data_IF_305973911424
#
_entry.id   IF_305973911424
#
_cell.length_a   1.000
_cell.length_b   1.000
_cell.length_c   1.000
_cell.angle_alpha   90.00
_cell.angle_beta   90.00
_cell.angle_gamma   90.00
#
_symmetry.space_group_name_H-M   'P 1'
#
loop_
_entity.id
_entity.type
_entity.pdbx_description
1 polymer ?
#
# COMPACT_ATOMS: atom_id res chain seq x y z
N UNK A 1 -73.79 4.22 -36.86
CA UNK A 1 -72.50 3.49 -36.52
C UNK A 1 -71.94 4.15 -35.54
N UNK A 2 -71.82 4.40 -34.51
CA UNK A 2 -70.36 5.39 -34.38
C UNK A 2 -69.21 5.47 -33.63
N UNK A 3 -68.69 4.98 -33.81
CA UNK A 3 -66.76 4.48 -33.27
C UNK A 3 -66.41 4.80 -32.59
N UNK A 4 -65.91 4.38 -31.46
CA UNK A 4 -65.81 4.96 -30.09
C UNK A 4 -64.10 4.22 -29.81
N UNK A 5 -63.55 5.14 -29.74
CA UNK A 5 -62.05 5.49 -29.61
C UNK A 5 -61.75 5.40 -27.89
N UNK A 6 -61.02 4.09 -27.70
CA UNK A 6 -60.87 3.82 -26.15
C UNK A 6 -59.41 4.65 -26.50
N UNK A 7 -59.16 6.04 -25.42
CA UNK A 7 -57.88 6.77 -24.75
C UNK A 7 -57.35 5.29 -23.99
N UNK A 8 -55.70 4.78 -23.82
CA UNK A 8 -55.12 4.61 -23.03
C UNK A 8 -54.53 5.40 -22.48
N UNK A 9 -54.72 5.75 -21.42
CA UNK A 9 -53.99 6.43 -20.16
C UNK A 9 -52.73 5.59 -19.67
N UNK A 10 -51.46 5.72 -20.46
CA UNK A 10 -49.98 5.13 -19.44
C UNK A 10 -50.11 5.69 -18.40
N UNK A 11 -49.81 5.42 -17.24
CA UNK A 11 -49.71 5.57 -15.72
C UNK A 11 -48.26 5.19 -16.22
N UNK A 12 -47.20 5.90 -15.94
CA UNK A 12 -46.05 5.74 -16.03
C UNK A 12 -45.27 5.79 -14.03
N UNK A 13 -45.73 4.40 -13.59
CA UNK A 13 -45.51 3.95 -12.14
C UNK A 13 -43.67 4.48 -12.22
N UNK A 14 -43.46 5.65 -11.69
CA UNK A 14 -41.99 5.83 -11.48
C UNK A 14 -41.68 4.78 -9.90
N UNK A 15 -41.38 3.75 -10.42
CA UNK A 15 -40.86 2.97 -9.02
C UNK A 15 -39.43 3.80 -8.45
N UNK A 16 -39.13 4.47 -8.17
CA UNK A 16 -38.12 4.81 -7.17
C UNK A 16 -37.96 3.62 -6.46
N UNK A 17 -36.14 3.64 -7.05
CA UNK A 17 -35.63 2.10 -6.46
C UNK A 17 -34.34 3.19 -5.25
N UNK A 18 -35.52 3.06 -3.92
CA UNK A 18 -34.02 3.31 -3.15
C UNK A 18 -33.26 2.59 -2.95
N UNK A 19 -31.90 3.04 -4.26
CA UNK A 19 -30.94 2.13 -3.67
C UNK A 19 -30.35 2.14 -2.33
N UNK A 20 -30.49 1.90 -1.42
CA UNK A 20 -29.77 1.38 -0.56
C UNK A 20 -28.38 1.59 -0.42
N UNK A 21 -27.35 3.34 -0.48
CA UNK A 21 -26.41 4.01 -0.32
C UNK A 21 -25.68 2.76 0.46
N UNK A 22 -24.55 2.24 0.19
CA UNK A 22 -24.12 1.53 0.75
C UNK A 22 -22.53 2.39 1.59
N UNK A 23 -23.02 3.18 3.21
CA UNK A 23 -22.54 3.64 3.60
C UNK A 23 -21.26 2.85 4.01
N UNK A 24 -19.80 3.49 3.51
CA UNK A 24 -18.63 2.63 3.98
C UNK A 24 -18.78 2.23 5.66
N UNK A 25 -18.26 1.56 6.49
CA UNK A 25 -17.69 1.06 7.87
C UNK A 25 -16.48 2.25 8.12
N UNK A 26 -17.03 3.28 8.56
CA UNK A 26 -15.49 3.97 9.20
C UNK A 26 -14.63 3.53 9.96
N UNK A 27 -13.46 3.41 9.66
CA UNK A 27 -12.18 2.92 10.16
C UNK A 27 -11.74 3.83 12.09
N UNK A 28 -11.98 3.39 12.81
CA UNK A 28 -10.75 4.11 14.00
C UNK A 28 -10.32 3.76 14.75
N UNK A 29 -9.30 4.73 14.82
CA UNK A 29 -7.69 4.71 15.85
C UNK A 29 -8.36 3.95 17.14
N UNK A 30 -7.95 2.56 17.39
CA UNK A 30 -7.76 2.66 18.95
C UNK A 30 -6.55 2.06 19.87
N UNK A 31 -6.78 2.22 21.01
CA UNK A 31 -5.45 2.03 21.57
C UNK A 31 -5.86 0.86 22.41
N UNK A 32 -4.98 -0.39 22.73
CA UNK A 32 -4.85 -1.44 23.12
C UNK A 32 -4.14 -1.91 24.45
N UNK A 33 -4.65 -1.94 25.45
CA UNK A 33 -3.69 -2.38 26.32
C UNK A 33 -2.96 -3.65 26.22
N UNK A 34 -2.11 -3.70 25.66
CA UNK A 34 -1.41 -5.10 25.78
C UNK A 34 -0.21 -5.41 26.66
N UNK A 35 0.36 -6.71 26.62
CA UNK A 35 1.29 -7.08 27.84
C UNK A 35 2.20 -7.64 26.57
N UNK A 36 3.17 -6.75 26.63
CA UNK A 36 4.08 -7.22 25.49
C UNK A 36 5.28 -8.45 25.98
N UNK A 37 5.49 -9.73 24.65
CA UNK A 37 4.86 -9.63 23.66
C UNK A 37 4.07 -10.48 23.38
N UNK A 38 3.21 -10.98 24.46
CA UNK A 38 2.27 -12.12 23.94
C UNK A 38 1.17 -11.24 23.55
N UNK A 39 0.88 -10.08 23.93
CA UNK A 39 -0.54 -9.09 23.21
C UNK A 39 -0.99 -9.18 21.72
N UNK A 40 0.90 -9.04 21.03
CA UNK A 40 0.91 -8.55 19.58
C UNK A 40 0.62 -9.63 18.77
N UNK A 41 1.21 -10.91 19.39
CA UNK A 41 1.45 -12.33 18.47
C UNK A 41 -0.36 -12.56 18.91
N UNK A 42 -1.18 -12.58 19.93
CA UNK A 42 -1.84 -13.37 20.00
C UNK A 42 -3.40 -11.97 19.21
N UNK A 43 -3.01 -10.91 19.46
CA UNK A 43 -3.77 -10.17 18.23
C UNK A 43 -3.50 -10.51 16.49
N UNK A 44 -2.12 -10.56 16.23
CA UNK A 44 -2.41 -11.51 15.26
C UNK A 44 -2.69 -12.63 14.82
N UNK A 45 -2.89 -13.56 15.14
CA UNK A 45 -3.23 -14.84 15.71
C UNK A 45 -4.72 -14.58 15.49
N UNK A 46 -5.09 -13.62 16.08
CA UNK A 46 -7.04 -13.53 15.90
C UNK A 46 -7.05 -12.53 14.29
N UNK A 47 -6.54 -12.38 13.63
CA UNK A 47 -6.62 -11.42 12.30
C UNK A 47 -6.29 -10.16 12.15
N UNK A 48 -5.94 -9.65 13.44
CA UNK A 48 -5.65 -8.03 13.46
C UNK A 48 -4.30 -7.85 12.76
N UNK A 49 -4.34 -6.48 11.78
CA UNK A 49 -3.06 -6.24 10.78
C UNK A 49 -2.47 -5.56 12.01
N UNK A 50 -1.74 -6.57 12.55
CA UNK A 50 -0.67 -5.52 13.87
C UNK A 50 0.30 -4.58 13.18
N UNK A 51 1.04 -4.97 11.95
CA UNK A 51 1.98 -4.21 11.18
C UNK A 51 1.51 -2.73 10.47
N UNK A 52 0.05 -2.33 10.66
CA UNK A 52 -0.27 -1.09 10.79
C UNK A 52 -0.73 -0.51 12.11
N UNK A 53 -0.42 -1.19 13.23
CA UNK A 53 -0.21 -0.34 14.21
C UNK A 53 1.49 -0.06 15.27
N UNK A 54 1.73 0.99 15.90
CA UNK A 54 2.27 1.21 16.46
C UNK A 54 2.20 1.57 18.20
N UNK A 55 3.43 1.61 18.90
CA UNK A 55 3.51 2.15 20.27
C UNK A 55 3.36 3.80 21.16
N UNK A 56 2.56 3.94 21.56
CA UNK A 56 2.78 4.99 22.03
C UNK A 56 4.07 5.00 23.55
N UNK A 57 4.41 6.87 24.05
CA UNK A 57 5.27 6.38 24.86
C UNK A 57 5.12 5.97 26.24
N UNK A 58 3.75 5.85 26.47
CA UNK A 58 2.61 5.12 27.49
C UNK A 58 2.91 3.36 27.37
N UNK A 59 3.42 2.96 25.99
CA UNK A 59 3.21 1.76 26.27
C UNK A 59 2.35 1.08 25.79
N UNK A 60 0.80 1.61 25.47
CA UNK A 60 0.12 1.59 24.37
C UNK A 60 -0.25 1.09 23.35
N UNK A 61 -0.86 0.08 22.74
CA UNK A 61 -0.54 -0.24 21.03
C UNK A 61 -1.66 0.13 20.35
N UNK A 62 -1.39 0.78 19.51
CA UNK A 62 -2.30 1.99 18.20
C UNK A 62 -2.51 1.34 17.15
N UNK A 63 -3.81 0.85 16.94
CA UNK A 63 -4.76 0.04 16.06
C UNK A 63 -5.60 0.66 15.08
N UNK A 64 -5.72 1.06 13.83
CA UNK A 64 -6.65 1.21 12.58
C UNK A 64 -7.63 -0.07 13.07
N UNK A 65 -8.56 -0.11 12.86
CA UNK A 65 -9.90 -1.18 12.72
C UNK A 65 -11.40 -0.87 11.96
N UNK A 66 -12.06 -0.95 11.56
CA UNK A 66 -13.28 -1.17 11.10
C UNK A 66 -13.85 -0.53 12.57
N UNK A 67 -14.72 0.44 11.93
CA UNK A 67 -15.59 1.11 13.19
C UNK A 67 -16.29 -0.38 14.12
N UNK A 68 -17.20 -1.09 13.35
CA UNK A 68 -17.81 -2.86 13.64
C UNK A 68 -17.13 -3.17 14.18
N UNK A 69 -15.21 -3.35 13.91
CA UNK A 69 -14.72 -4.50 14.80
C UNK A 69 -14.64 -3.70 15.95
N UNK A 70 -14.52 -2.78 16.85
CA UNK A 70 -13.90 -2.41 18.06
C UNK A 70 -15.05 -3.13 18.84
N UNK A 71 -16.08 -3.59 18.65
CA UNK A 71 -16.83 -4.74 19.66
C UNK A 71 -16.53 -5.89 19.71
N UNK A 72 -16.10 -6.49 18.80
CA UNK A 72 -15.27 -7.38 18.50
C UNK A 72 -14.37 -7.81 19.70
N UNK A 73 -13.37 -6.75 19.27
CA UNK A 73 -12.36 -6.75 20.52
C UNK A 73 -12.04 -6.44 21.75
N UNK A 74 -13.46 -6.10 22.42
CA UNK A 74 -14.12 -6.36 23.46
C UNK A 74 -14.40 -7.55 23.99
N UNK A 75 -15.32 -7.77 23.17
CA UNK A 75 -15.61 -9.72 23.82
C UNK A 75 -14.58 -10.55 23.52
N UNK A 76 -13.64 -10.27 22.71
CA UNK A 76 -12.58 -11.21 22.81
C UNK A 76 -11.63 -11.02 24.32
N UNK A 77 -12.61 -9.93 24.61
CA UNK A 77 -11.58 -9.41 26.68
C UNK A 77 -10.32 -8.29 26.04
N UNK A 78 -10.41 -7.60 24.82
CA UNK A 78 -9.39 -6.78 25.69
C UNK A 78 -9.46 -5.49 25.96
N UNK A 79 -8.62 -4.66 26.48
CA UNK A 79 -9.03 -3.43 27.18
C UNK A 79 -9.18 -2.22 25.85
N UNK A 80 -9.97 -1.45 25.08
CA UNK A 80 -9.76 -0.83 23.82
C UNK A 80 -10.08 0.20 24.36
N UNK A 81 -9.83 1.60 24.24
CA UNK A 81 -10.34 2.76 23.66
C UNK A 81 -10.11 2.86 22.64
N UNK A 82 -11.45 4.05 22.22
CA UNK A 82 -11.84 4.96 20.64
C UNK A 82 -10.66 6.05 20.65
N UNK A 83 -9.57 6.31 20.44
CA UNK A 83 -8.54 7.30 20.35
C UNK A 83 -9.66 8.35 19.12
N UNK A 84 -10.00 7.69 17.98
CA UNK A 84 -9.85 8.59 16.68
C UNK A 84 -11.48 7.58 16.13
N UNK A 85 -12.83 8.27 16.07
CA UNK A 85 -13.64 7.31 16.21
C UNK A 85 -14.42 7.18 14.35
N UNK A 86 -13.36 7.89 13.68
CA UNK A 86 -13.15 8.28 12.11
C UNK A 86 -12.14 8.91 11.76
N UNK A 87 -11.08 8.09 11.21
CA UNK A 87 -9.89 8.12 10.86
C UNK A 87 -9.78 9.18 9.64
N UNK A 88 -10.75 8.76 8.97
CA UNK A 88 -11.06 9.52 7.27
C UNK A 88 -11.77 11.14 7.18
N UNK A 89 -12.56 11.25 8.20
CA UNK A 89 -12.76 12.54 8.80
C UNK A 89 -11.64 13.14 9.24
N UNK A 90 -11.29 12.65 10.37
CA UNK A 90 -10.28 12.95 11.02
C UNK A 90 -9.17 13.82 10.47
N UNK A 91 -8.73 13.13 9.43
CA UNK A 91 -7.41 13.61 8.55
C UNK A 91 -8.03 14.33 7.29
N UNK A 92 -9.00 14.40 7.15
CA UNK A 92 -9.45 15.18 6.04
C UNK A 92 -9.90 16.74 6.73
N UNK A 93 -9.93 16.94 7.67
CA UNK A 93 -10.42 17.99 8.79
C UNK A 93 -9.23 19.08 9.14
N UNK A 94 -8.30 17.81 9.44
CA UNK A 94 -6.69 18.58 9.51
C UNK A 94 -5.56 18.64 8.84
N UNK A 95 -6.47 18.69 7.19
CA UNK A 95 -5.61 18.44 5.82
C UNK A 95 -5.13 20.02 5.48
N UNK A 96 -3.79 20.04 6.08
CA UNK A 96 -3.44 22.07 5.46
C UNK A 96 -2.65 21.73 4.30
N UNK A 97 -3.30 22.28 2.84
CA UNK A 97 -2.68 22.48 1.34
C UNK A 97 -1.71 22.97 1.85
N UNK A 98 -0.29 22.87 1.78
CA UNK A 98 0.92 23.52 1.77
C UNK A 98 0.99 23.92 0.09
N UNK A 99 1.32 25.54 0.77
CA UNK A 99 0.72 26.44 -0.46
C UNK A 99 2.29 26.58 -1.84
N UNK A 100 3.05 26.09 -1.37
CA UNK A 100 4.37 25.46 -1.76
C UNK A 100 5.36 24.71 -1.19
N UNK A 101 6.14 23.89 -2.40
CA UNK A 101 6.91 23.17 -1.82
C UNK A 101 7.83 22.97 -3.61
N UNK A 102 9.23 22.18 -2.96
CA UNK A 102 10.05 21.55 -4.28
C UNK A 102 9.56 20.12 -4.96
N UNK A 103 8.56 19.51 -3.81
CA UNK A 103 7.64 18.14 -4.71
C UNK A 103 6.35 18.57 -5.16
N UNK A 104 6.06 18.09 -6.19
CA UNK A 104 4.70 18.48 -6.33
C UNK A 104 3.59 17.46 -5.72
N UNK A 105 2.82 17.94 -5.28
CA UNK A 105 1.69 17.04 -4.51
C UNK A 105 0.62 16.99 -5.25
N UNK A 106 0.05 15.67 -5.28
CA UNK A 106 -1.29 15.28 -5.83
C UNK A 106 -2.63 16.00 -5.30
N UNK A 107 -3.42 15.62 -5.83
CA UNK A 107 -5.24 15.94 -5.41
C UNK A 107 -5.46 15.08 -4.16
N UNK A 108 -4.90 13.78 -4.04
CA UNK A 108 -5.65 12.79 -2.97
C UNK A 108 -4.79 12.97 -1.43
N UNK A 109 -5.45 14.13 -0.98
CA UNK A 109 -4.60 14.48 0.26
C UNK A 109 -3.51 14.67 0.41
N UNK A 110 -2.45 15.51 -1.22
CA UNK A 110 -1.09 15.62 -1.35
C UNK A 110 -0.52 14.49 -1.80
N UNK A 111 -1.27 13.27 -1.66
CA UNK A 111 -0.81 12.22 -2.83
C UNK A 111 -1.49 12.27 -3.99
N UNK A 112 -0.77 11.57 -5.19
CA UNK A 112 -1.46 11.55 -6.68
C UNK A 112 -2.21 10.53 -6.80
N UNK A 113 -3.34 10.88 -7.06
CA UNK A 113 -4.32 9.91 -7.86
C UNK A 113 -3.15 8.96 -8.67
N UNK A 114 -4.30 8.01 -9.28
CA UNK A 114 -3.40 7.09 -10.56
C UNK A 114 -3.32 7.84 -11.35
N UNK A 115 -4.06 8.73 -11.76
CA UNK A 115 -3.68 9.47 -13.01
C UNK A 115 -2.49 10.38 -13.28
N UNK A 116 -2.59 11.05 -12.16
CA UNK A 116 -1.44 11.91 -11.97
C UNK A 116 -0.16 11.42 -11.56
N UNK A 117 0.08 9.82 -10.62
CA UNK A 117 1.01 9.03 -10.89
C UNK A 117 1.40 8.43 -12.12
N UNK A 118 0.79 8.25 -12.81
CA UNK A 118 1.21 8.25 -14.45
C UNK A 118 1.64 9.33 -15.49
N UNK A 119 0.92 10.06 -15.23
CA UNK A 119 1.94 11.62 -15.89
C UNK A 119 2.34 11.83 -14.91
N UNK A 120 3.01 11.78 -13.45
CA UNK A 120 4.47 12.03 -13.31
C UNK A 120 5.24 11.20 -13.47
N UNK A 121 5.37 9.72 -14.01
CA UNK A 121 5.73 8.49 -14.77
C UNK A 121 6.75 9.60 -16.03
N UNK A 122 5.57 9.58 -16.59
CA UNK A 122 6.09 10.21 -18.33
C UNK A 122 6.21 11.50 -17.84
N UNK A 123 5.88 12.47 -17.63
CA UNK A 123 6.63 13.55 -16.71
C UNK A 123 8.11 13.56 -16.56
N UNK A 124 8.61 12.81 -16.10
CA UNK A 124 10.36 12.14 -15.72
C UNK A 124 10.81 11.82 -16.38
N UNK A 125 10.36 10.76 -17.18
CA UNK A 125 10.97 10.30 -18.31
C UNK A 125 11.28 11.39 -19.86
N UNK A 126 10.14 12.27 -19.96
CA UNK A 126 10.36 13.16 -20.57
C UNK A 126 11.36 14.15 -20.37
N UNK A 127 11.45 14.81 -18.98
CA UNK A 127 12.46 15.85 -18.08
C UNK A 127 13.70 15.53 -18.32
N UNK A 128 14.05 13.79 -18.23
CA UNK A 128 15.39 13.46 -17.89
C UNK A 128 15.11 12.18 -18.81
N UNK A 129 15.38 11.88 -20.23
CA UNK A 129 15.19 11.06 -20.81
C UNK A 129 16.65 10.19 -20.93
N UNK A 130 17.79 10.99 -20.62
CA UNK A 130 18.71 10.07 -20.34
C UNK A 130 19.43 9.40 -18.95
N UNK A 131 18.25 9.52 -18.33
CA UNK A 131 18.23 9.32 -16.86
C UNK A 131 16.73 8.29 -16.05
N UNK A 132 15.97 8.29 -16.93
CA UNK A 132 14.82 7.95 -16.73
C UNK A 132 14.07 7.19 -18.17
N UNK A 133 13.66 6.14 -17.71
CA UNK A 133 13.03 5.17 -18.87
C UNK A 133 11.20 5.92 -18.83
N UNK A 134 10.93 5.29 -20.45
CA UNK A 134 9.72 5.34 -20.48
C UNK A 134 8.86 4.06 -19.14
N UNK A 135 7.85 4.11 -19.14
CA UNK A 135 7.28 3.12 -18.08
C UNK A 135 6.55 2.19 -19.04
N UNK A 136 7.04 1.09 -18.76
CA UNK A 136 6.65 -0.47 -19.02
C UNK A 136 5.73 -1.32 -18.35
N UNK A 137 4.85 -1.70 -18.66
CA UNK A 137 3.73 -2.51 -17.89
C UNK A 137 4.47 -4.28 -17.46
N UNK A 138 4.09 -4.50 -16.57
CA UNK A 138 4.57 -5.73 -15.97
C UNK A 138 3.92 -6.88 -16.16
N UNK A 139 2.53 -7.07 -15.98
CA UNK A 139 1.43 -7.14 -15.71
C UNK A 139 0.13 -6.29 -15.66
N UNK A 140 -1.35 -7.28 -15.65
CA UNK A 140 -1.84 -6.45 -15.18
C UNK A 140 -3.30 -6.51 -14.07
N UNK A 141 -4.10 -6.01 -13.00
CA UNK A 141 -4.50 -6.51 -11.60
C UNK A 141 -5.93 -7.40 -12.33
N UNK A 142 -6.21 -7.93 -11.23
CA UNK A 142 -7.53 -8.17 -11.81
C UNK A 142 -9.10 -7.41 -12.52
N UNK A 143 -9.44 -6.00 -12.77
CA UNK A 143 -10.41 -5.27 -13.22
C UNK A 143 -8.99 -4.70 -14.52
N UNK A 144 -7.97 -5.54 -14.79
CA UNK A 144 -7.70 -5.46 -16.21
C UNK A 144 -6.78 -3.91 -16.37
N UNK A 145 -6.11 -3.38 -14.87
CA UNK A 145 -5.61 -2.27 -15.31
C UNK A 145 -3.83 -3.13 -14.85
N UNK A 146 -2.98 -1.88 -16.01
CA UNK A 146 -2.05 -1.85 -16.07
C UNK A 146 -0.90 -2.01 -14.70
N UNK A 147 -0.10 -2.71 -14.81
CA UNK A 147 1.19 -2.66 -13.10
C UNK A 147 1.82 -2.09 -14.05
N UNK A 148 2.53 -1.01 -13.50
CA UNK A 148 3.43 0.03 -14.60
C UNK A 148 5.09 0.15 -13.55
N UNK A 149 6.15 -0.59 -14.20
CA UNK A 149 7.24 -0.11 -13.80
C UNK A 149 8.53 1.34 -14.83
N UNK A 150 9.16 1.59 -14.14
CA UNK A 150 9.90 2.31 -14.84
C UNK A 150 11.97 2.05 -13.99
N UNK A 151 12.65 2.72 -14.81
CA UNK A 151 14.18 2.52 -14.60
C UNK A 151 14.73 4.23 -13.90
N UNK A 152 15.20 3.81 -13.16
CA UNK A 152 16.19 5.14 -13.02
C UNK A 152 18.19 4.56 -13.29
N UNK A 153 18.71 5.23 -14.17
CA UNK A 153 20.25 4.85 -14.88
C UNK A 153 20.47 5.81 -15.82
N UNK A 154 21.62 5.97 -16.04
CA UNK A 154 22.23 6.85 -17.01
C UNK A 154 22.29 6.48 -18.71
N UNK A 155 21.93 4.61 -18.29
CA UNK A 155 21.50 4.02 -19.68
C UNK A 155 19.96 3.26 -19.53
N UNK A 156 19.01 4.34 -19.20
CA UNK A 156 17.63 4.16 -19.08
C UNK A 156 17.21 3.14 -19.63
N UNK A 157 17.74 3.01 -21.02
CA UNK A 157 17.22 2.12 -22.16
C UNK A 157 17.70 0.78 -22.49
N UNK A 158 18.95 0.84 -22.06
CA UNK A 158 19.80 -1.00 -22.03
C UNK A 158 19.69 -1.20 -20.84
N UNK A 159 19.94 -2.38 -20.93
CA UNK A 159 19.97 -3.32 -19.86
C UNK A 159 21.89 -3.42 -19.83
N UNK A 160 22.29 -3.41 -18.52
CA UNK A 160 23.65 -2.97 -18.54
C UNK A 160 24.52 -3.63 -17.23
N UNK A 161 25.48 -4.72 -17.16
CA UNK A 161 25.99 -5.43 -16.30
C UNK A 161 25.90 -4.42 -14.69
N UNK A 162 25.05 -4.09 -13.98
CA UNK A 162 24.79 -3.10 -13.21
C UNK A 162 24.26 -3.75 -11.97
N UNK A 163 24.41 -3.78 -10.64
CA UNK A 163 23.82 -3.93 -9.28
C UNK A 163 22.28 -3.64 -9.54
N UNK A 164 20.90 -4.51 -9.86
CA UNK A 164 19.72 -3.92 -9.86
C UNK A 164 19.30 -3.99 -8.62
N UNK A 165 18.33 -2.75 -8.62
CA UNK A 165 17.84 -2.64 -6.79
C UNK A 165 15.92 -2.10 -7.66
N UNK A 166 15.54 -2.99 -6.57
CA UNK A 166 14.13 -2.87 -7.01
C UNK A 166 12.79 -1.82 -5.73
N UNK A 167 12.23 -0.86 -5.83
CA UNK A 167 11.67 -0.13 -4.70
C UNK A 167 9.93 0.27 -5.09
N UNK A 168 9.44 -0.36 -4.38
CA UNK A 168 7.80 -0.85 -4.63
C UNK A 168 7.20 -0.10 -3.93
N UNK A 169 5.94 -0.17 -3.89
CA UNK A 169 4.62 0.97 -2.94
C UNK A 169 3.88 0.52 -3.73
N UNK A 170 2.66 1.13 -2.59
CA UNK A 170 1.06 0.86 -2.55
C UNK A 170 0.63 -0.53 -2.78
N UNK A 171 1.35 -1.70 -1.96
CA UNK A 171 0.79 -2.70 -1.79
C UNK A 171 -0.45 -3.73 -1.35
N UNK A 172 0.02 -2.18 -0.53
CA UNK A 172 -1.17 -1.61 0.41
C UNK A 172 -2.03 -0.81 -0.02
N UNK A 173 -3.21 -0.29 -0.53
CA UNK A 173 -3.76 0.47 -1.29
C UNK A 173 -4.02 1.67 -0.16
N UNK A 174 -4.26 1.89 1.09
CA UNK A 174 -4.48 2.85 1.93
C UNK A 174 -3.26 3.59 2.06
N UNK A 175 -1.96 3.11 1.71
CA UNK A 175 -0.52 3.54 2.14
C UNK A 175 0.36 4.43 1.09
N UNK A 176 -0.68 5.70 0.94
CA UNK A 176 -0.12 6.22 -0.56
C UNK A 176 1.29 7.24 -0.49
N UNK A 177 1.60 7.04 0.73
CA UNK A 177 2.61 8.11 1.32
C UNK A 177 4.33 6.85 0.72
N UNK A 178 3.80 5.97 0.52
CA UNK A 178 5.11 5.01 0.10
C UNK A 178 5.46 4.97 -1.66
N UNK A 179 4.26 5.40 -2.28
CA UNK A 179 4.45 6.09 -3.73
C UNK A 179 4.83 7.23 -4.35
N UNK A 180 4.38 8.29 -2.94
CA UNK A 180 4.99 9.33 -2.96
C UNK A 180 6.52 9.60 -2.72
N UNK A 181 6.84 8.48 -1.51
CA UNK A 181 8.50 8.88 -1.25
C UNK A 181 9.40 8.40 -2.69
N UNK A 182 8.44 7.43 -2.94
CA UNK A 182 9.29 6.96 -4.50
C UNK A 182 9.77 7.83 -5.68
N UNK A 183 8.48 8.79 -6.05
CA UNK A 183 8.46 9.84 -6.99
C UNK A 183 9.40 10.79 -6.52
N UNK A 184 9.59 11.06 -5.10
CA UNK A 184 10.58 11.95 -4.12
C UNK A 184 11.77 11.50 -4.55
N UNK A 185 11.87 10.59 -4.58
CA UNK A 185 13.64 9.79 -4.64
C UNK A 185 14.07 9.89 -5.97
N UNK A 186 13.24 9.62 -6.54
CA UNK A 186 13.81 9.60 -8.79
C UNK A 186 13.85 11.14 -8.55
N UNK A 187 12.75 12.14 -8.20
CA UNK A 187 13.18 13.20 -8.69
C UNK A 187 14.68 13.94 -7.74
N UNK A 188 15.10 13.43 -6.83
CA UNK A 188 15.84 13.47 -5.99
C UNK A 188 17.41 12.84 -7.01
N UNK A 189 17.27 12.08 -7.53
CA UNK A 189 18.77 11.81 -8.27
C UNK A 189 18.17 12.25 -9.65
N UNK A 190 17.27 12.78 -10.02
CA UNK A 190 16.92 13.58 -11.70
C UNK A 190 18.12 14.71 -11.34
N UNK A 191 17.75 15.43 -10.24
CA UNK A 191 18.02 17.12 -10.22
C UNK A 191 19.20 16.98 -9.51
N UNK A 192 19.32 15.72 -8.70
CA UNK A 192 21.01 15.93 -8.22
C UNK A 192 22.31 15.47 -9.08
N UNK A 193 21.85 14.62 -10.34
CA UNK A 193 22.25 14.02 -11.18
C UNK A 193 23.82 15.45 -11.92
N UNK A 194 25.19 14.82 -12.02
CA UNK A 194 25.89 16.23 -12.44
C UNK A 194 26.44 17.11 -11.20
N UNK A 195 25.92 16.96 -10.11
CA UNK A 195 26.02 17.87 -8.91
C UNK A 195 26.53 17.56 -7.88
N UNK A 196 25.44 16.63 -7.62
CA UNK A 196 25.85 16.07 -6.16
C UNK A 196 26.68 14.77 -6.56
N UNK A 197 27.94 14.18 -6.14
CA UNK A 197 28.47 12.99 -6.54
C UNK A 197 27.60 11.69 -5.85
N UNK A 198 27.10 11.38 -4.88
CA UNK A 198 26.41 10.66 -4.31
C UNK A 198 25.16 10.28 -5.32
N UNK A 199 24.67 10.69 -5.35
CA UNK A 199 22.84 10.53 -6.92
C UNK A 199 23.96 10.61 -7.95
N UNK A 200 24.97 11.28 -8.33
CA UNK A 200 25.46 11.04 -9.31
C UNK A 200 26.22 9.37 -9.76
N UNK A 201 26.60 9.16 -8.89
CA UNK A 201 27.32 7.57 -8.55
C UNK A 201 25.86 6.72 -8.54
N UNK A 202 25.07 7.16 -7.76
CA UNK A 202 23.66 5.57 -7.79
C UNK A 202 23.23 5.85 -9.74
N UNK A 203 22.92 6.45 -10.09
CA UNK A 203 22.66 6.58 -11.67
C UNK A 203 23.43 5.73 -12.29
N UNK A 204 24.87 6.43 -12.33
CA UNK A 204 25.90 5.74 -13.09
C UNK A 204 26.11 4.39 -12.75
N UNK A 205 25.88 3.40 -11.86
CA UNK A 205 26.51 2.53 -11.20
C UNK A 205 25.56 1.66 -10.99
N UNK A 206 24.22 1.92 -11.07
CA UNK A 206 23.23 0.91 -10.65
C UNK A 206 21.76 1.46 -11.73
N UNK A 207 21.19 0.17 -11.60
CA UNK A 207 19.98 0.00 -12.32
C UNK A 207 18.76 0.16 -11.05
N UNK A 208 17.70 1.36 -11.02
CA UNK A 208 16.80 1.65 -10.11
C UNK A 208 15.59 1.58 -10.57
N UNK A 209 15.14 0.33 -10.06
CA UNK A 209 13.69 0.12 -10.94
C UNK A 209 12.88 0.56 -9.83
N UNK A 210 11.29 0.66 -10.37
CA UNK A 210 10.46 1.14 -9.31
C UNK A 210 9.49 0.87 -10.13
N UNK A 211 8.39 0.27 -9.04
CA UNK A 211 6.61 -0.03 -9.05
C UNK A 211 5.72 0.50 -8.19
N UNK A 212 5.63 2.03 -8.31
CA UNK A 212 5.07 2.99 -7.33
C UNK A 212 3.98 2.49 -6.87
N UNK A 213 3.20 1.42 -7.80
CA UNK A 213 1.52 1.41 -7.30
C UNK A 213 1.37 -0.14 -7.48
N UNK A 214 1.77 -1.40 -6.28
CA UNK A 214 1.24 -2.46 -7.01
C UNK A 214 0.25 -2.86 -7.38
N UNK A 215 -1.07 -2.03 -5.59
CA UNK A 215 -2.26 -2.65 -6.26
C UNK A 215 -3.43 -1.01 -6.71
N UNK A 216 -3.20 -1.72 -7.75
CA UNK A 216 -3.84 -0.76 -9.00
C UNK A 216 -5.47 -0.41 -8.36
N UNK A 217 -5.77 -1.28 -8.47
CA UNK A 217 -6.71 -1.80 -8.52
C UNK A 217 -7.89 -1.48 -6.89
N UNK A 218 -7.16 -1.87 -5.68
CA UNK A 218 -7.36 -0.80 -4.20
C UNK A 218 -6.80 0.17 -4.54
N UNK A 219 -6.26 1.10 -4.85
CA UNK A 219 -6.04 2.21 -5.11
C UNK A 219 -6.84 3.19 -5.79
N UNK A 220 -7.51 2.61 -7.18
CA UNK A 220 -8.23 3.33 -7.35
C UNK A 220 -9.44 3.33 -7.04
N UNK A 221 -10.27 2.01 -5.95
CA UNK A 221 -10.95 2.10 -5.19
C UNK A 221 -11.19 3.30 -4.28
N UNK A 222 -9.89 3.47 -3.68
CA UNK A 222 -9.71 4.42 -2.49
C UNK A 222 -9.86 5.67 -2.94
N UNK A 223 -9.50 5.91 -4.01
CA UNK A 223 -10.00 7.29 -4.95
C UNK A 223 -11.18 7.85 -5.51
N UNK A 224 -11.70 6.73 -5.71
CA UNK A 224 -13.56 6.14 -6.45
C UNK A 224 -14.61 6.64 -5.08
N UNK A 225 -14.40 5.79 -3.76
CA UNK A 225 -15.28 6.15 -2.91
C UNK A 225 -14.69 7.26 -1.99
N UNK A 226 -13.55 7.55 -1.62
CA UNK A 226 -12.55 9.14 -1.01
C UNK A 226 -12.14 10.05 -1.80
N UNK A 227 -12.83 10.82 -2.97
CA UNK A 227 -12.25 11.49 -3.87
C UNK A 227 -11.46 12.39 -2.79
N UNK A 228 -11.60 13.01 -1.92
CA UNK A 228 -10.84 13.94 -0.53
C UNK A 228 -9.84 13.45 -0.22
N UNK A 229 -9.65 12.03 -0.70
CA UNK A 229 -8.36 10.96 0.01
C UNK A 229 -9.00 10.48 1.53
N UNK A 230 -8.31 9.41 2.38
CA UNK A 230 -8.57 9.15 3.53
C UNK A 230 -9.24 7.99 3.21
N UNK A 231 -9.52 7.42 2.01
CA UNK A 231 -9.57 5.94 1.79
C UNK A 231 -8.72 4.53 2.55
N UNK A 232 -9.62 3.41 2.73
CA UNK A 232 -9.12 2.67 3.85
C UNK A 232 -8.81 1.00 3.23
N UNK A 233 -9.57 1.11 2.36
CA UNK A 233 -8.95 0.20 1.74
C UNK A 233 -7.47 -0.57 1.35
N UNK A 234 -7.60 -2.02 2.11
CA UNK A 234 -6.41 -2.59 2.04
C UNK A 234 -6.05 -3.34 1.29
N UNK A 235 -6.72 -4.44 1.11
CA UNK A 235 -6.39 -5.68 -0.06
C UNK A 235 -6.65 -4.88 -1.35
N UNK A 236 -6.09 -6.42 -2.03
CA UNK A 236 -6.94 -6.03 -3.79
C UNK A 236 -8.05 -5.83 -4.13
N UNK A 237 -8.85 -5.80 -5.25
CA UNK A 237 -10.12 -6.53 -5.42
C UNK A 237 -10.66 -7.31 -6.10
N UNK A 238 -10.09 -8.70 -5.65
CA UNK A 238 -10.61 -9.73 -5.94
C UNK A 238 -12.14 -10.09 -5.02
N UNK A 239 -12.86 -10.59 -5.63
CA UNK A 239 -14.06 -10.98 -5.45
C UNK A 239 -13.72 -12.09 -4.51
N UNK A 240 -13.79 -11.86 -3.09
CA UNK A 240 -14.02 -12.75 -2.15
C UNK A 240 -15.85 -12.92 -0.83
N UNK A 241 -16.35 -12.28 -2.07
CA UNK A 241 -17.81 -12.87 -1.17
C UNK A 241 -18.27 -12.14 0.16
N UNK A 242 -17.31 -11.20 0.38
CA UNK A 242 -17.40 -10.17 1.67
C UNK A 242 -18.38 -8.92 0.91
N UNK A 243 -18.94 -8.57 0.09
CA UNK A 243 -19.99 -7.39 -0.09
C UNK A 243 -19.02 -6.35 -0.96
N UNK A 244 -19.45 -5.36 -1.08
CA UNK A 244 -18.18 -3.82 -1.92
C UNK A 244 -17.48 -3.07 -1.14
N UNK A 245 -17.73 -3.49 0.10
CA UNK A 245 -16.42 -2.61 1.25
C UNK A 245 -15.15 -3.08 1.07
N UNK A 246 -14.55 -2.12 1.97
CA UNK A 246 -13.39 -3.07 2.61
C UNK A 246 -12.51 -4.24 2.95
N UNK A 247 -13.75 -4.83 3.38
CA UNK A 247 -13.10 -6.63 3.32
C UNK A 247 -12.86 -7.43 2.40
N UNK A 248 -13.43 -6.84 1.07
CA UNK A 248 -13.04 -7.39 -0.58
C UNK A 248 -11.58 -7.11 -0.60
N UNK A 249 -11.57 -8.41 -1.10
CA UNK A 249 -10.33 -8.55 -1.80
C UNK A 249 -9.17 -9.92 -0.95
N UNK A 250 -7.98 -9.90 -1.45
CA UNK A 250 -6.72 -10.69 -0.68
C UNK A 250 -5.79 -9.66 -0.37
N UNK A 251 -4.99 -9.90 0.78
CA UNK A 251 -3.85 -9.15 1.00
C UNK A 251 -2.64 -9.39 0.21
N UNK A 252 -1.91 -8.78 -0.62
CA UNK A 252 -1.22 -9.12 -1.65
C UNK A 252 0.08 -9.07 -1.08
N UNK A 253 0.14 -8.74 0.32
CA UNK A 253 1.56 -8.66 1.39
C UNK A 253 1.42 -10.29 2.28
N UNK A 254 0.51 -11.03 2.10
CA UNK A 254 0.10 -12.29 2.68
C UNK A 254 -0.02 -13.86 1.18
N UNK A 255 0.55 -13.12 0.24
CA UNK A 255 0.02 -13.53 -1.29
C UNK A 255 1.44 -14.32 -1.79
N UNK A 256 2.66 -13.61 -0.96
CA UNK A 256 3.68 -14.22 -1.61
C UNK A 256 3.99 -15.78 -0.97
N UNK A 257 4.91 -16.45 -2.01
CA UNK A 257 5.25 -18.33 -1.33
C UNK A 257 5.79 -18.51 -0.15
N UNK A 258 6.65 -17.41 0.29
CA UNK A 258 7.48 -17.53 1.46
C UNK A 258 5.85 -18.10 2.67
N UNK A 259 6.56 -18.90 3.21
CA UNK A 259 5.43 -19.38 4.40
C UNK A 259 4.09 -18.89 4.29
N UNK A 260 3.21 -19.14 3.69
CA UNK A 260 2.20 -18.79 2.75
C UNK A 260 0.77 -19.36 4.23
N UNK A 261 0.08 -18.98 4.49
CA UNK A 261 -0.78 -19.42 5.06
C UNK A 261 -0.08 -19.47 6.66
N UNK A 262 1.06 -19.41 6.82
CA UNK A 262 1.25 -19.05 7.96
C UNK A 262 1.31 -18.14 9.31
N UNK A 263 1.83 -18.13 10.67
CA UNK A 263 1.81 -17.07 11.53
C UNK A 263 0.99 -15.26 10.73
N UNK A 264 0.22 -14.90 11.26
CA UNK A 264 -0.25 -13.37 10.81
C UNK A 264 -0.75 -12.94 9.93
N UNK A 265 -1.29 -14.36 9.19
CA UNK A 265 -2.10 -14.35 8.23
C UNK A 265 -3.81 -15.01 8.34
N UNK A 266 -4.31 -14.83 7.58
CA UNK A 266 -5.57 -15.31 8.12
C UNK A 266 -6.32 -16.41 6.67
N UNK A 267 -7.11 -17.31 6.43
CA UNK A 267 -7.71 -18.20 5.89
C UNK A 267 -9.44 -17.22 5.58
N UNK A 268 -9.46 -16.70 6.88
CA UNK A 268 -11.12 -16.24 6.34
C UNK A 268 -11.29 -14.97 5.45
N UNK A 269 -12.27 -15.32 4.45
CA UNK A 269 -12.08 -14.25 3.35
C UNK A 269 -12.10 -13.21 3.59
N UNK A 270 -13.14 -12.68 4.60
CA UNK A 270 -13.36 -11.08 5.06
C UNK A 270 -12.30 -10.44 5.53
N UNK A 271 -11.52 -11.33 6.58
CA UNK A 271 -9.93 -10.90 7.20
C UNK A 271 -9.27 -9.60 6.45
N UNK A 272 -8.58 -8.51 7.18
CA UNK A 272 -7.95 -7.72 6.54
C UNK A 272 -6.80 -8.50 6.12
N UNK A 273 -5.88 -9.51 6.34
CA UNK A 273 -5.24 -10.25 6.19
C UNK A 273 -5.47 -11.41 5.33
N UNK A 274 -6.63 -11.50 4.57
CA UNK A 274 -6.37 -12.65 4.11
C UNK A 274 -5.42 -12.86 3.09
N UNK A 275 -4.84 -14.27 3.22
CA UNK A 275 -3.69 -14.61 2.71
C UNK A 275 -4.15 -15.51 0.88
N UNK A 276 -5.16 -15.55 0.51
CA UNK A 276 -6.24 -15.90 -0.64
C UNK A 276 -5.99 -17.15 -0.79
N UNK A 277 -6.17 -17.97 -1.82
CA UNK A 277 -6.43 -19.36 -2.19
C UNK A 277 -5.32 -20.12 -2.43
N UNK A 278 -4.50 -19.40 -2.74
CA UNK A 278 -2.61 -20.07 -2.97
C UNK A 278 -2.21 -18.84 -3.03
N UNK A 279 -0.52 -19.36 -2.80
CA UNK A 279 0.61 -18.50 -2.84
C UNK A 279 1.07 -18.03 -4.41
N UNK A 280 0.53 -16.77 -4.46
CA UNK A 280 0.54 -16.25 -6.07
C UNK A 280 -0.52 -16.21 -6.38
N UNK A 281 -1.84 -16.34 -5.64
CA UNK A 281 -3.32 -16.54 -6.23
C UNK A 281 -3.83 -15.26 -6.93
N UNK A 282 -3.22 -14.34 -6.58
CA UNK A 282 -3.47 -12.79 -7.27
C UNK A 282 -2.35 -12.05 -8.58
N UNK A 283 -3.32 -12.14 -9.63
CA UNK A 283 -2.32 -11.12 -10.56
C UNK A 283 -1.38 -10.60 -10.54
N UNK A 284 -1.71 -9.21 -9.36
CA UNK A 284 -0.29 -8.91 -9.24
C UNK A 284 0.79 -9.02 -8.18
N UNK A 285 0.67 -9.74 -7.36
CA UNK A 285 1.84 -10.26 -6.61
C UNK A 285 2.45 -11.46 -7.92
N UNK A 286 1.93 -12.30 -8.63
CA UNK A 286 2.20 -12.59 -9.58
C UNK A 286 2.99 -11.69 -10.52
N UNK A 287 2.61 -10.65 -10.98
CA UNK A 287 3.61 -9.55 -11.56
C UNK A 287 4.62 -9.53 -11.07
N UNK A 288 4.65 -8.88 -9.55
CA UNK A 288 5.88 -8.64 -8.79
C UNK A 288 6.77 -9.74 -8.87
N UNK A 289 6.41 -11.02 -8.29
CA UNK A 289 7.23 -12.25 -8.99
C UNK A 289 7.78 -12.43 -9.81
N UNK A 290 7.39 -12.23 -11.36
CA UNK A 290 7.57 -12.56 -12.35
C UNK A 290 8.50 -11.40 -12.83
N UNK A 291 8.52 -10.20 -12.56
CA UNK A 291 9.19 -9.47 -12.44
C UNK A 291 10.91 -9.59 -11.79
N UNK A 292 10.73 -9.40 -10.63
CA UNK A 292 11.84 -10.48 -9.63
C UNK A 292 12.50 -11.52 -10.57
N UNK A 293 11.60 -12.46 -11.18
CA UNK A 293 12.68 -13.61 -11.47
C UNK A 293 12.97 -13.35 -12.69
N UNK A 294 12.80 -12.10 -13.42
CA UNK A 294 13.25 -11.53 -15.31
C UNK A 294 14.78 -10.95 -14.85
N UNK A 295 15.07 -10.54 -13.45
CA UNK A 295 16.17 -9.56 -13.41
C UNK A 295 16.81 -10.42 -12.27
N UNK A 296 18.40 -9.47 -11.88
CA UNK A 296 19.19 -9.74 -10.76
C UNK A 296 20.06 -8.59 -10.04
N UNK A 297 18.66 -8.69 -9.18
CA UNK A 297 18.43 -7.98 -8.08
C UNK A 297 19.26 -8.21 -6.69
N UNK A 298 20.00 -6.96 -6.56
CA UNK A 298 20.42 -7.29 -5.14
C UNK A 298 20.16 -7.05 -4.33
N UNK A 299 19.35 -6.02 -4.13
CA UNK A 299 18.23 -5.66 -3.12
C UNK A 299 16.80 -5.25 -3.32
N UNK A 300 15.70 -5.52 -2.85
CA UNK A 300 14.48 -5.22 -3.16
C UNK A 300 13.49 -4.50 -1.93
N UNK A 301 13.23 -3.21 -1.60
CA UNK A 301 12.59 -2.36 -0.54
C UNK A 301 11.14 -1.98 -0.71
N UNK A 302 10.43 -2.88 -0.40
CA UNK A 302 8.99 -2.83 -0.18
C UNK A 302 8.37 -1.55 0.82
N UNK A 303 8.08 -0.33 0.16
CA UNK A 303 7.68 0.77 0.95
C UNK A 303 6.09 1.00 1.41
N UNK A 304 6.28 0.89 2.68
CA UNK A 304 5.20 0.73 3.56
C UNK A 304 4.35 1.85 4.07
N UNK A 305 3.31 2.45 4.62
CA UNK A 305 3.11 3.27 5.63
C UNK A 305 1.96 2.92 6.75
N UNK A 306 1.78 2.85 7.80
CA UNK A 306 3.20 3.57 8.72
C UNK A 306 3.67 2.68 9.77
N UNK A 307 4.16 3.37 10.31
CA UNK A 307 5.01 2.36 11.59
C UNK A 307 6.51 3.18 12.19
N UNK A 308 6.87 3.87 11.28
CA UNK A 308 8.38 4.77 11.61
C UNK A 308 9.20 3.42 11.75
N UNK A 309 9.55 2.50 11.05
CA UNK A 309 10.22 1.15 11.15
C UNK A 309 11.18 1.03 9.86
N UNK A 310 12.36 0.30 10.06
CA UNK A 310 12.58 -0.81 8.90
C UNK A 310 12.62 -2.28 9.42
N UNK A 311 12.14 -3.00 8.48
CA UNK A 311 12.22 -4.29 8.72
C UNK A 311 13.12 -4.91 7.79
N UNK A 312 13.58 -6.52 8.22
CA UNK A 312 14.01 -6.96 7.13
C UNK A 312 13.70 -8.20 7.59
N UNK A 313 14.12 -9.32 7.23
CA UNK A 313 13.40 -11.19 7.18
C UNK A 313 14.15 -11.38 8.79
N UNK A 314 13.37 -12.40 9.33
CA UNK A 314 12.04 -13.41 8.81
C UNK A 314 10.91 -12.05 9.59
N UNK A 315 9.68 -11.97 8.83
CA UNK A 315 8.22 -11.57 9.61
C UNK A 315 7.93 -12.50 10.54
N UNK A 316 8.53 -13.79 11.28
CA UNK A 316 7.83 -14.41 12.10
C UNK A 316 8.65 -13.88 13.16
N UNK A 317 9.13 -12.75 13.48
CA UNK A 317 10.51 -12.51 14.37
C UNK A 317 11.71 -12.90 14.82
N UNK A 318 12.04 -14.11 13.57
CA UNK A 318 13.41 -15.07 13.74
C UNK A 318 14.64 -14.02 13.09
N UNK A 319 15.45 -14.34 13.32
CA UNK A 319 16.61 -13.60 12.59
C UNK A 319 17.05 -14.56 11.19
N UNK A 320 17.19 -14.00 10.45
CA UNK A 320 18.16 -14.71 9.23
C UNK A 320 19.63 -15.32 9.75
N UNK A 321 20.05 -16.45 9.40
CA UNK A 321 21.33 -16.92 9.62
C UNK A 321 22.56 -16.13 9.26
N UNK A 322 23.67 -16.37 9.93
CA UNK A 322 24.71 -15.23 9.50
C UNK A 322 25.57 -15.70 8.07
N UNK A 323 25.87 -14.89 6.95
CA UNK A 323 26.13 -13.57 7.14
C UNK A 323 24.81 -12.55 7.50
N UNK A 324 23.70 -12.97 7.30
CA UNK A 324 22.97 -11.79 6.46
C UNK A 324 22.38 -11.43 7.87
N UNK A 325 22.10 -12.00 9.16
CA UNK A 325 21.77 -10.94 9.72
C UNK A 325 22.89 -10.14 10.41
N UNK A 326 23.98 -9.92 10.47
CA UNK A 326 24.91 -8.85 10.56
C UNK A 326 24.68 -8.01 9.39
N UNK A 327 24.41 -8.39 7.96
CA UNK A 327 24.42 -7.60 7.22
C UNK A 327 23.04 -6.92 6.93
N UNK A 328 22.25 -7.36 7.31
CA UNK A 328 20.51 -6.46 7.39
C UNK A 328 20.73 -5.62 8.66
N UNK A 329 20.98 -5.73 9.31
CA UNK A 329 21.67 -4.62 10.86
C UNK A 329 22.90 -3.89 10.70
N UNK A 330 23.58 -3.93 9.67
CA UNK A 330 24.50 -3.01 9.66
C UNK A 330 24.11 -2.30 8.23
N UNK A 331 23.24 -2.88 7.22
CA UNK A 331 22.54 -1.76 6.49
C UNK A 331 21.48 -0.91 6.93
N UNK A 332 20.64 -1.60 8.06
CA UNK A 332 19.57 -1.00 8.55
C UNK A 332 19.94 0.26 9.83
N UNK A 333 20.92 -0.19 10.43
CA UNK A 333 21.67 1.09 10.94
C UNK A 333 21.78 1.94 10.47
N UNK A 334 22.97 2.04 9.53
CA UNK A 334 23.06 2.86 8.46
C UNK A 334 21.82 3.93 8.01
N UNK A 335 20.74 2.93 7.14
CA UNK A 335 19.43 3.75 6.75
C UNK A 335 19.17 4.29 7.81
N UNK A 336 18.85 4.05 9.12
CA UNK A 336 18.02 4.84 9.88
C UNK A 336 18.54 5.71 10.67
N UNK A 337 19.64 5.94 10.56
CA UNK A 337 20.98 7.30 11.22
C UNK A 337 20.19 8.73 11.53
N UNK A 338 19.63 8.73 10.31
CA UNK A 338 18.80 9.92 10.59
C UNK A 338 17.27 10.48 11.39
N UNK A 339 16.54 9.30 10.68
CA UNK A 339 15.67 9.13 11.24
C UNK A 339 15.24 8.49 12.59
N UNK A 340 16.19 7.54 13.01
CA UNK A 340 16.54 6.77 14.10
C UNK A 340 14.53 5.75 14.47
N UNK A 341 14.71 5.01 13.07
CA UNK A 341 13.65 4.51 12.94
C UNK A 341 13.72 2.93 13.83
N UNK A 342 12.99 2.46 14.31
CA UNK A 342 13.68 1.08 14.79
C UNK A 342 13.71 -0.06 13.35
N UNK A 343 14.83 -0.74 13.59
CA UNK A 343 15.60 -1.74 13.14
C UNK A 343 15.57 -2.94 13.61
N UNK A 344 14.79 -3.72 12.31
CA UNK A 344 14.88 -5.14 13.11
C UNK A 344 13.70 -6.19 12.44
N UNK A 345 12.70 -7.15 12.69
CA UNK A 345 11.73 -7.93 12.10
C UNK A 345 10.45 -7.44 11.70
N UNK A 346 10.31 -6.85 12.62
CA UNK A 346 8.60 -5.88 12.67
C UNK A 346 7.73 -6.32 14.22
N UNK A 347 8.50 -6.65 14.93
CA UNK A 347 8.26 -6.96 16.57
C UNK A 347 8.73 -6.13 17.63
N UNK A 348 9.78 -5.77 17.53
CA UNK A 348 10.52 -4.85 18.10
C UNK A 348 10.40 -3.21 18.84
#
# INVERSE_FOLDING_TARGET
>A
MRSHVRRFILILLWTAVYGQHWTPDPYAQVSIGLVWPDGIQRLAAEGYPVEDGWFDREGNFHLPVPGSAVAQLVAEGWKVMVDIPDLTTYFQERNVPAVQREFPLGSLLGNYTLEEALARMDSLALRYPNLVSPRDSIGATIENRAIWAFKVSDNPTQDEDEPEVLYTGLTHAREPLGMMNLFYFVQQICEGYGTDPELTFLANERELWFIPIVNVDGYVYNQTMFPGGGGMQRKNRRDTGCGPGTERGVDLNRNFDYDWGGPGSSGYPCDPTFHGDSAFSEPESRAVRDFILAHDFSNVLHYHAYGNVLIFPFGDGTYPPEPDETTFREIGAAMTVVNHFPVGTGIE
#
